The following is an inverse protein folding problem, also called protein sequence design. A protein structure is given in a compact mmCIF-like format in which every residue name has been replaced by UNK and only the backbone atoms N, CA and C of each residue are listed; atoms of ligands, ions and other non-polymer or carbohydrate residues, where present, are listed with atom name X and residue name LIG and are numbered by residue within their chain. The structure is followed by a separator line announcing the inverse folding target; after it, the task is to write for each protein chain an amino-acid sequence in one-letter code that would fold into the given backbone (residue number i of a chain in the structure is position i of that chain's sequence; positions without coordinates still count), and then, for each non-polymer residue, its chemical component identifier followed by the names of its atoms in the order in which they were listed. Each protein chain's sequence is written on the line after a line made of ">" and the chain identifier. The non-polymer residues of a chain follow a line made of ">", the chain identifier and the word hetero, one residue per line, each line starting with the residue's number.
data_IF_164171425579
#
_entry.id   IF_164171425579
#
_cell.length_a   1.000
_cell.length_b   1.000
_cell.length_c   1.000
_cell.angle_alpha   90.00
_cell.angle_beta   90.00
_cell.angle_gamma   90.00
#
_symmetry.space_group_name_H-M   'P 1'
#
loop_
_entity.id
_entity.type
_entity.pdbx_description
1 polymer ?
#
# COMPACT_ATOMS: atom_id res chain seq x y z
N UNK A 1 3.88 -50.52 21.24
CA UNK A 1 2.98 -49.11 20.04
C UNK A 1 2.43 -48.01 21.05
N UNK A 2 2.68 -47.02 22.11
CA UNK A 2 2.74 -46.05 22.58
C UNK A 2 4.14 -45.40 22.21
N UNK A 3 5.24 -45.58 21.69
CA UNK A 3 6.49 -44.74 21.24
C UNK A 3 6.54 -44.25 19.89
N UNK A 4 5.64 -44.27 19.30
CA UNK A 4 5.46 -44.14 17.72
C UNK A 4 4.58 -43.13 17.71
N UNK A 5 3.64 -42.73 19.03
CA UNK A 5 3.27 -41.88 18.73
C UNK A 5 3.77 -40.41 18.83
N UNK A 6 4.61 -40.50 19.75
CA UNK A 6 5.31 -38.98 19.86
C UNK A 6 5.80 -38.49 19.02
N UNK A 7 6.39 -39.03 17.88
CA UNK A 7 6.92 -38.31 16.26
C UNK A 7 6.65 -37.22 15.25
N UNK A 8 5.05 -38.37 15.32
CA UNK A 8 3.63 -38.23 14.60
C UNK A 8 3.29 -37.01 15.23
N UNK A 9 3.26 -36.78 16.22
CA UNK A 9 2.60 -35.35 17.19
C UNK A 9 3.67 -34.19 16.66
N UNK A 10 4.65 -34.66 16.67
CA UNK A 10 5.93 -33.19 16.72
C UNK A 10 5.67 -32.71 15.25
N UNK A 11 5.54 -33.98 14.18
CA UNK A 11 5.80 -33.54 12.58
C UNK A 11 4.07 -32.57 12.78
N UNK A 12 3.27 -33.45 13.08
CA UNK A 12 1.86 -32.57 12.95
C UNK A 12 1.95 -30.90 13.49
N UNK A 13 2.52 -30.74 14.70
CA UNK A 13 3.35 -29.34 15.19
C UNK A 13 4.08 -28.62 14.45
N UNK A 14 4.79 -29.22 13.79
CA UNK A 14 5.76 -28.11 12.96
C UNK A 14 5.22 -27.82 11.74
N UNK A 15 4.63 -28.75 10.83
CA UNK A 15 3.77 -28.19 9.64
C UNK A 15 2.80 -27.50 9.96
N UNK A 16 1.46 -27.31 11.25
CA UNK A 16 1.13 -26.35 11.68
C UNK A 16 1.23 -24.62 11.69
N UNK A 17 2.66 -25.15 12.02
CA UNK A 17 3.55 -23.86 12.60
C UNK A 17 4.34 -23.30 10.72
N UNK A 18 4.25 -23.70 9.92
CA UNK A 18 4.19 -23.35 8.72
C UNK A 18 3.27 -22.97 8.05
N UNK A 19 1.93 -23.24 7.67
CA UNK A 19 0.41 -22.79 7.80
C UNK A 19 0.50 -21.32 7.95
N UNK A 20 0.92 -21.03 9.32
CA UNK A 20 0.26 -19.79 10.16
C UNK A 20 1.67 -18.58 9.45
N UNK A 21 3.04 -19.44 9.30
CA UNK A 21 3.71 -18.48 8.71
C UNK A 21 3.51 -18.15 6.96
N UNK A 22 2.96 -18.55 6.63
CA UNK A 22 2.89 -17.93 5.05
C UNK A 22 2.44 -16.23 5.23
N UNK A 23 3.47 -15.33 6.44
CA UNK A 23 3.25 -14.00 6.79
C UNK A 23 3.10 -12.76 5.44
N UNK A 24 2.14 -13.47 4.18
CA UNK A 24 2.03 -12.60 3.33
C UNK A 24 0.94 -11.66 4.07
N UNK A 25 1.65 -10.66 4.93
CA UNK A 25 0.84 -9.39 5.13
C UNK A 25 0.02 -8.90 4.45
N UNK A 26 -1.28 -9.40 3.85
CA UNK A 26 -2.46 -8.42 3.40
C UNK A 26 -3.00 -7.74 3.98
N UNK A 27 -2.48 -7.78 5.35
CA UNK A 27 -2.31 -6.37 6.10
C UNK A 27 -1.20 -5.19 5.77
N UNK A 28 -2.62 -4.19 4.64
CA UNK A 28 -2.28 -2.75 4.03
C UNK A 28 -0.88 -2.52 3.44
N UNK A 29 -1.34 -2.87 2.26
CA UNK A 29 -0.25 -2.12 1.56
C UNK A 29 -0.19 -0.45 1.95
N UNK A 30 0.93 0.10 2.28
CA UNK A 30 0.69 1.36 2.86
C UNK A 30 0.40 2.44 1.80
N UNK A 31 -0.86 3.53 1.93
CA UNK A 31 -1.22 3.96 0.81
C UNK A 31 -0.67 5.17 1.42
N UNK A 32 -0.12 5.97 0.28
CA UNK A 32 0.01 7.36 0.45
C UNK A 32 -0.91 8.27 -0.06
N UNK A 33 -1.37 9.08 0.50
CA UNK A 33 -2.17 10.35 -0.41
C UNK A 33 -1.05 11.48 -0.75
N UNK A 34 -0.81 11.81 -2.23
CA UNK A 34 -0.16 12.50 -2.73
C UNK A 34 -0.71 13.78 -3.72
N UNK A 35 -0.61 14.96 -3.78
CA UNK A 35 -1.05 15.75 -4.19
C UNK A 35 -0.73 15.01 -6.07
N UNK A 36 -1.92 15.47 -6.47
CA UNK A 36 -2.16 15.10 -8.25
C UNK A 36 -2.05 16.12 -8.92
N UNK A 37 -0.42 16.37 -8.93
CA UNK A 37 0.10 16.85 -9.79
C UNK A 37 -0.02 17.41 -11.38
N UNK A 38 -0.30 16.34 -12.07
CA UNK A 38 -0.63 16.33 -13.61
C UNK A 38 -2.39 16.80 -13.77
N UNK A 39 -2.99 16.54 -12.42
CA UNK A 39 -4.41 17.53 -12.86
C UNK A 39 -4.44 19.07 -12.08
N UNK A 40 -3.46 19.08 -11.55
CA UNK A 40 -3.12 20.46 -10.88
C UNK A 40 -2.56 21.30 -12.17
N UNK A 41 -1.17 20.86 -12.62
CA UNK A 41 -1.18 21.14 -13.57
C UNK A 41 -2.07 21.82 -15.40
N UNK A 42 -2.29 21.20 -15.50
CA UNK A 42 -3.82 20.69 -16.12
C UNK A 42 -4.88 22.01 -16.42
N UNK A 43 -5.12 21.97 -14.85
CA UNK A 43 -6.31 23.34 -14.47
C UNK A 43 -5.29 24.59 -14.55
N UNK A 44 -3.99 24.54 -14.00
CA UNK A 44 -3.06 25.81 -13.62
C UNK A 44 -2.67 26.42 -15.41
N UNK A 45 -2.52 25.04 -16.47
CA UNK A 45 -2.54 25.58 -17.97
C UNK A 45 -3.77 26.37 -18.57
N UNK A 46 -4.78 25.67 -18.25
CA UNK A 46 -5.96 26.69 -18.93
C UNK A 46 -6.16 27.83 -17.91
N UNK A 47 -6.46 27.89 -16.89
CA UNK A 47 -6.41 29.28 -15.71
C UNK A 47 -5.49 30.48 -16.21
N UNK A 48 -4.44 30.22 -16.58
CA UNK A 48 -3.57 31.46 -17.21
C UNK A 48 -3.55 31.81 -18.62
N UNK A 49 -4.55 30.40 -19.75
CA UNK A 49 -4.70 30.78 -20.57
C UNK A 49 -6.07 31.94 -20.63
N UNK A 50 -7.03 31.47 -19.82
CA UNK A 50 -8.72 31.82 -19.78
C UNK A 50 -8.44 33.42 -18.76
N UNK A 51 -7.21 33.75 -18.37
CA UNK A 51 -7.14 35.00 -17.99
C UNK A 51 -7.45 34.72 -16.08
N UNK A 52 -7.85 33.42 -15.87
CA UNK A 52 -8.86 32.96 -14.45
C UNK A 52 -7.73 32.71 -13.28
N UNK A 53 -7.45 33.49 -11.72
CA UNK A 53 -6.61 32.94 -10.93
C UNK A 53 -6.72 32.18 -9.95
N UNK A 54 -6.67 30.83 -10.04
CA UNK A 54 -6.54 29.91 -9.66
C UNK A 54 -5.66 29.54 -8.18
N UNK A 55 -6.44 29.49 -6.90
CA UNK A 55 -5.75 29.48 -5.47
C UNK A 55 -6.47 27.90 -4.57
N UNK A 56 -5.88 27.39 -4.34
CA UNK A 56 -5.86 25.83 -4.03
C UNK A 56 -5.29 25.84 -2.37
N UNK A 57 -7.06 25.92 -1.68
CA UNK A 57 -6.92 25.80 -0.51
C UNK A 57 -6.78 24.29 -0.13
N UNK A 58 -7.82 23.33 -1.07
CA UNK A 58 -6.75 21.28 -0.53
C UNK A 58 -6.94 21.18 -1.90
N UNK A 59 -5.50 20.75 -2.51
CA UNK A 59 -5.74 20.17 -3.89
C UNK A 59 -5.79 19.08 -4.09
N UNK A 60 -5.93 19.03 -5.24
CA UNK A 60 -6.62 17.33 -5.32
C UNK A 60 -5.63 16.35 -5.36
N UNK A 61 -5.95 15.23 -4.22
CA UNK A 61 -4.49 13.80 -3.82
C UNK A 61 -5.24 12.69 -4.95
N UNK A 62 -4.02 12.11 -5.12
CA UNK A 62 -4.58 10.55 -5.33
C UNK A 62 -3.53 9.41 -4.18
N UNK A 63 -4.27 8.46 -4.03
CA UNK A 63 -3.61 7.38 -3.72
C UNK A 63 -2.58 6.41 -4.40
N UNK A 64 -1.40 6.34 -4.14
CA UNK A 64 -0.38 5.78 -3.95
C UNK A 64 0.29 4.96 -3.67
N UNK A 65 1.32 3.68 -4.25
CA UNK A 65 1.82 2.89 -2.73
C UNK A 65 2.81 4.04 -2.00
N UNK A 66 3.35 3.11 -1.02
CA UNK A 66 3.95 4.32 -0.19
C UNK A 66 5.57 4.05 -0.38
N UNK A 67 5.50 2.40 -1.28
CA UNK A 67 7.19 1.79 -1.88
C UNK A 67 7.31 2.66 -3.11
N UNK A 68 6.42 3.86 -3.75
CA UNK A 68 6.72 4.44 -5.06
C UNK A 68 7.83 5.39 -4.58
N UNK A 69 8.87 5.15 -4.96
CA UNK A 69 9.69 6.25 -4.77
C UNK A 69 9.80 7.54 -5.48
N UNK A 70 8.32 8.07 -5.76
CA UNK A 70 8.11 9.74 -6.05
C UNK A 70 9.02 10.58 -4.52
N UNK A 71 10.67 10.37 -4.51
CA UNK A 71 10.93 11.32 -3.73
C UNK A 71 10.97 12.93 -4.05
N UNK A 72 9.89 13.36 -3.52
CA UNK A 72 9.51 14.90 -3.29
C UNK A 72 11.35 15.56 -3.99
#
# INVERSE_FOLDING_TARGET
>A
MKRLMVPATAVFILVLAGCASNGGSRFVKEEKFVVDTEYVDAVNHVSRQTGVRVTWVNPPTKRVPADSGIDD
#
